data_IF_773814523620
#
_entry.id   IF_773814523620
#
_cell.length_a   1.000
_cell.length_b   1.000
_cell.length_c   1.000
_cell.angle_alpha   90.00
_cell.angle_beta   90.00
_cell.angle_gamma   90.00
#
_symmetry.space_group_name_H-M   'P 1'
#
loop_
_entity.id
_entity.type
_entity.pdbx_description
1 polymer ?
#
# COMPACT_ATOMS: atom_id res chain seq x y z
N UNK A 1 -10.10 1.97 -6.01
CA UNK A 1 -10.31 0.81 -4.70
C UNK A 1 -11.74 0.17 -4.97
N UNK A 2 -13.21 1.27 -4.82
CA UNK A 2 -14.45 0.45 -5.51
C UNK A 2 -14.52 -0.29 -6.86
N UNK A 3 -14.26 -0.10 -7.64
CA UNK A 3 -14.18 -0.30 -9.41
C UNK A 3 -13.04 -1.74 -8.97
N UNK A 4 -12.04 -2.47 -8.07
CA UNK A 4 -11.69 -3.44 -8.29
C UNK A 4 -12.54 -4.31 -7.46
N UNK A 5 -12.82 -4.02 -6.53
CA UNK A 5 -13.70 -4.44 -5.26
C UNK A 5 -14.94 -5.55 -6.50
N UNK A 6 -15.68 -4.30 -6.96
CA UNK A 6 -16.81 -4.56 -7.74
C UNK A 6 -16.10 -5.84 -8.94
N UNK A 7 -15.29 -5.48 -9.69
CA UNK A 7 -14.51 -6.34 -10.20
C UNK A 7 -14.09 -7.81 -9.69
N UNK A 8 -14.36 -8.03 -8.16
CA UNK A 8 -13.99 -9.32 -7.48
C UNK A 8 -12.18 -9.07 -6.32
N UNK A 9 -11.68 -8.32 -6.74
CA UNK A 9 -10.62 -8.12 -5.97
C UNK A 9 -10.94 -8.27 -4.94
N UNK A 10 -10.00 -9.02 -3.82
CA UNK A 10 -10.44 -9.30 -2.33
C UNK A 10 -10.04 -7.77 -1.76
N UNK A 11 -10.41 -7.22 -1.06
CA UNK A 11 -10.56 -6.17 0.25
C UNK A 11 -8.84 -6.44 0.94
N UNK A 12 -9.25 -7.55 1.37
CA UNK A 12 -7.58 -8.11 1.65
C UNK A 12 -6.31 -7.73 1.02
N UNK A 13 -6.62 -8.00 0.03
CA UNK A 13 -5.69 -7.57 -1.14
C UNK A 13 -5.00 -6.05 -1.68
N UNK A 14 -5.94 -4.85 -1.08
CA UNK A 14 -5.92 -3.28 -1.52
C UNK A 14 -5.70 -2.99 -0.10
N UNK A 15 -4.75 -1.84 0.06
CA UNK A 15 -4.92 -1.16 0.71
C UNK A 15 -4.38 0.54 -0.05
N UNK A 16 -5.58 1.31 0.76
CA UNK A 16 -4.67 2.86 0.39
C UNK A 16 -3.61 3.24 1.18
N UNK A 17 -2.37 3.65 0.32
CA UNK A 17 -1.36 4.09 1.36
C UNK A 17 -1.15 5.74 1.26
N UNK A 18 -0.87 6.52 2.26
CA UNK A 18 -0.53 7.63 2.27
C UNK A 18 1.38 7.39 2.55
N UNK A 19 1.52 8.97 1.39
CA UNK A 19 2.88 8.61 1.28
C UNK A 19 3.49 10.62 1.88
N UNK A 20 4.74 10.52 1.90
CA UNK A 20 4.97 11.66 1.89
C UNK A 20 6.43 11.85 0.94
N UNK A 21 6.71 12.18 -0.49
CA UNK A 21 7.58 12.74 -1.05
C UNK A 21 8.79 13.36 -0.13
N UNK A 22 9.59 12.82 -0.27
CA UNK A 22 11.19 13.49 0.60
C UNK A 22 11.54 14.62 0.02
N UNK A 23 11.82 14.63 -1.38
CA UNK A 23 12.37 15.49 -2.29
C UNK A 23 10.99 16.77 -2.04
N UNK A 24 9.95 16.43 -2.22
CA UNK A 24 9.19 17.73 -2.33
C UNK A 24 8.48 18.01 -1.19
N UNK A 25 8.32 17.60 -0.13
CA UNK A 25 7.50 17.47 1.13
C UNK A 25 6.20 17.16 1.06
N UNK A 26 5.83 16.62 -0.11
CA UNK A 26 4.19 16.69 -0.81
C UNK A 26 3.27 15.40 -0.22
N UNK A 27 2.14 15.13 0.15
CA UNK A 27 1.76 13.87 0.44
C UNK A 27 0.84 13.54 -0.15
N UNK A 28 0.90 12.50 -0.96
CA UNK A 28 0.24 11.76 -2.08
C UNK A 28 -0.59 10.50 -1.69
N UNK A 29 -1.36 9.91 -2.16
CA UNK A 29 -2.24 9.02 -2.11
C UNK A 29 -2.29 8.12 -3.13
N UNK A 30 -1.71 6.56 -2.79
CA UNK A 30 -1.77 5.95 -3.88
C UNK A 30 -2.80 4.58 -3.37
N UNK A 31 -2.79 3.41 -4.39
CA UNK A 31 -3.57 2.55 -4.00
C UNK A 31 -2.87 1.35 -4.49
N UNK A 32 -2.58 0.53 -3.51
CA UNK A 32 -1.72 -0.81 -3.24
C UNK A 32 -2.65 -2.35 -3.50
N UNK A 33 -2.38 -2.79 -4.94
CA UNK A 33 -2.79 -4.26 -4.80
C UNK A 33 -2.03 -5.34 -5.08
N UNK A 34 -2.10 -6.39 -4.44
CA UNK A 34 -1.79 -7.38 -4.12
C UNK A 34 -2.46 -8.30 -5.24
N UNK A 35 -1.61 -9.17 -6.00
CA UNK A 35 -1.96 -10.28 -7.01
C UNK A 35 -1.21 -11.27 -7.19
N UNK A 36 -1.24 -12.57 -7.52
CA UNK A 36 -0.39 -13.68 -7.74
C UNK A 36 0.67 -13.32 -7.19
N UNK A 37 0.88 -12.81 -5.67
CA UNK A 37 2.32 -12.56 -4.98
C UNK A 37 3.22 -11.35 -5.26
N UNK A 38 2.38 -10.73 -6.45
CA UNK A 38 3.11 -9.41 -6.85
C UNK A 38 2.33 -7.87 -6.40
N UNK A 39 3.20 -6.70 -6.18
CA UNK A 39 2.61 -5.91 -5.91
C UNK A 39 2.41 -4.62 -6.93
N UNK A 40 1.35 -4.39 -7.00
CA UNK A 40 1.17 -3.27 -8.19
C UNK A 40 0.49 -1.88 -7.26
N UNK A 41 1.04 -0.59 -7.91
CA UNK A 41 0.83 0.43 -6.95
C UNK A 41 0.21 1.16 -9.01
N UNK A 42 -1.53 1.67 -8.14
CA UNK A 42 -1.95 2.38 -8.91
C UNK A 42 -2.01 4.03 -8.15
N UNK A 43 -1.14 4.49 -9.36
CA UNK A 43 -1.33 5.97 -8.95
C UNK A 43 -1.86 7.06 -9.86
N UNK A 44 -2.46 7.88 -9.67
CA UNK A 44 -3.71 8.66 -10.49
C UNK A 44 -2.30 10.33 -11.20
N UNK A 45 -1.10 10.03 -10.57
CA UNK A 45 0.23 11.03 -11.13
C UNK A 45 0.84 9.58 -12.17
N UNK A 46 0.59 8.61 -12.33
CA UNK A 46 1.97 7.97 -13.42
C UNK A 46 0.84 6.91 -13.70
N UNK A 47 1.21 6.56 -14.82
CA UNK A 47 -0.41 5.34 -15.63
C UNK A 47 0.38 3.86 -15.38
N UNK A 48 1.40 3.80 -14.79
CA UNK A 48 1.49 2.41 -14.14
C UNK A 48 3.32 2.28 -13.10
N UNK A 49 2.68 2.35 -11.65
CA UNK A 49 4.00 2.41 -10.96
C UNK A 49 4.02 1.38 -10.57
N UNK A 50 5.18 0.50 -10.08
CA UNK A 50 6.17 -0.27 -9.00
C UNK A 50 6.66 0.22 -7.73
N UNK A 51 6.80 -0.69 -6.80
CA UNK A 51 6.69 -0.28 -5.45
C UNK A 51 8.25 0.59 -5.43
N UNK A 52 8.97 -0.15 -6.41
CA UNK A 52 10.56 0.54 -6.33
C UNK A 52 10.08 1.94 -6.65
N UNK A 53 9.82 2.44 -7.29
CA UNK A 53 9.06 3.91 -8.09
C UNK A 53 9.05 5.01 -6.64
N UNK A 54 8.94 4.52 -6.01
CA UNK A 54 8.27 5.14 -4.66
C UNK A 54 9.52 5.16 -3.82
N UNK A 55 11.03 4.86 -3.98
CA UNK A 55 12.03 4.25 -3.20
C UNK A 55 11.99 6.15 -2.20
N UNK A 56 12.02 7.48 -2.78
CA UNK A 56 11.92 8.48 -2.65
C UNK A 56 10.93 8.65 -1.57
N UNK A 57 9.52 7.84 -1.52
CA UNK A 57 8.53 8.55 -0.60
C UNK A 57 8.62 7.39 0.89
N UNK A 58 8.23 8.28 1.52
CA UNK A 58 7.91 7.69 2.94
C UNK A 58 6.45 7.39 3.14
N UNK A 59 6.37 6.26 4.04
CA UNK A 59 5.01 5.95 4.27
C UNK A 59 4.63 6.32 5.79
N UNK A 60 3.66 7.14 5.59
CA UNK A 60 2.05 7.72 6.60
C UNK A 60 1.94 7.12 7.01
N UNK A 61 0.88 6.22 6.10
CA UNK A 61 0.00 5.57 6.86
C UNK A 61 -0.70 4.83 6.17
N UNK A 62 -1.69 3.59 6.49
CA UNK A 62 -1.98 2.77 5.71
C UNK A 62 -3.59 2.33 5.97
N UNK A 63 -4.19 2.79 5.11
CA UNK A 63 -5.45 2.62 5.20
C UNK A 63 -6.24 1.07 4.62
N UNK A 64 -6.39 -0.40 5.17
CA UNK A 64 -7.06 -1.34 4.82
C UNK A 64 -8.35 -1.52 5.27
N UNK A 65 -9.40 -2.20 4.30
CA UNK A 65 -10.38 -2.53 5.08
C UNK A 65 -10.15 -3.27 6.61
N UNK A 66 -11.21 -3.01 7.52
CA UNK A 66 -11.11 -4.49 8.25
C UNK A 66 -12.18 -4.90 7.48
N UNK A 67 -11.75 -5.82 7.81
CA UNK A 67 -12.83 -7.09 7.54
C UNK A 67 -13.67 -7.58 8.93
N UNK A 68 -15.02 -7.21 9.04
CA UNK A 68 -15.66 -7.25 10.26
C UNK A 68 -15.74 -8.92 10.71
N UNK A 69 -15.03 -9.75 10.91
CA UNK A 69 -15.14 -10.82 12.07
C UNK A 69 -15.97 -10.70 13.09
N UNK A 70 -17.04 -11.95 13.26
CA UNK A 70 -17.61 -11.67 14.17
C UNK A 70 -16.82 -11.05 15.58
N UNK A 71 -17.33 -10.48 16.61
CA UNK A 71 -16.71 -9.10 17.51
C UNK A 71 -16.23 -10.15 18.77
N UNK A 72 -14.87 -10.55 18.44
CA UNK A 72 -14.64 -10.12 20.10
C UNK A 72 -12.82 -9.60 19.95
N UNK A 73 -13.85 -8.14 20.46
CA UNK A 73 -13.22 -7.75 21.87
C UNK A 73 -11.86 -7.44 21.65
N UNK A 74 -11.30 -7.27 20.72
CA UNK A 74 -9.92 -6.28 20.84
C UNK A 74 -9.63 -5.68 19.19
N UNK A 75 -9.54 -4.51 18.77
CA UNK A 75 -8.94 -3.81 17.98
C UNK A 75 -7.91 -4.10 18.08
N UNK A 76 -7.09 -4.43 16.85
CA UNK A 76 -5.82 -4.91 16.55
C UNK A 76 -5.29 -3.58 15.33
N UNK A 77 -5.09 -2.72 15.42
CA UNK A 77 -4.20 -1.60 14.85
C UNK A 77 -3.08 -2.40 14.23
N UNK A 78 -3.21 -3.35 13.21
CA UNK A 78 -1.60 -3.57 12.51
C UNK A 78 -0.86 -2.71 11.85
N UNK A 79 0.27 -2.08 12.74
CA UNK A 79 1.65 -1.37 12.40
C UNK A 79 2.76 -2.44 11.39
N UNK A 80 1.77 -2.74 10.32
CA UNK A 80 2.86 -3.35 9.15
C UNK A 80 3.67 -2.60 9.05
N UNK A 81 4.87 -2.95 9.26
CA UNK A 81 6.51 -2.55 8.59
C UNK A 81 6.39 -3.19 6.97
N UNK A 82 6.16 -1.94 6.19
CA UNK A 82 6.71 -2.07 4.50
C UNK A 82 8.26 -2.66 5.50
N UNK A 83 8.12 -3.92 4.28
CA UNK A 83 9.59 -4.83 4.28
C UNK A 83 10.85 -3.54 3.07
N UNK A 84 11.73 -3.15 4.13
CA UNK A 84 12.51 -2.30 3.61
C UNK A 84 13.56 -3.05 2.04
N UNK A 85 12.95 -2.21 1.45
CA UNK A 85 14.06 -2.82 -0.23
C UNK A 85 15.76 -2.57 0.48
N UNK A 86 15.64 -3.87 0.00
CA UNK A 86 17.36 -4.81 0.28
C UNK A 86 17.88 -3.70 0.04
N UNK A 87 19.19 -3.47 0.38
CA UNK A 87 20.50 -3.03 0.48
C UNK A 87 20.92 -3.53 -0.47
N UNK A 88 21.47 -4.26 -1.77
CA UNK A 88 22.20 -4.80 -2.00
C UNK A 88 23.55 -4.31 -1.84
N UNK A 89 24.76 -4.43 -0.79
CA UNK A 89 25.49 -4.43 -0.39
C UNK A 89 26.33 -5.66 -1.82
N UNK A 90 27.44 -4.55 -2.89
CA UNK A 90 28.53 -5.85 -3.24
C UNK A 90 29.65 -4.09 -2.82
N UNK A 91 30.85 -4.85 -3.98
CA UNK A 91 30.84 -5.98 -4.54
C UNK A 91 31.69 -7.11 -3.58
#
# INVERSE_FOLDING_TARGET
YLALRLLGVPETAMAVLVLRDRNTGRDHAVLVVREEGRTVVLDNLRELARLEDYAAYRSLLTLTAEVAGPADGRSRVAGGSVPSAGTREGP
#
